data_IF_340651546266
#
_entry.id   IF_340651546266
#
_cell.length_a   1.000
_cell.length_b   1.000
_cell.length_c   1.000
_cell.angle_alpha   90.00
_cell.angle_beta   90.00
_cell.angle_gamma   90.00
#
_symmetry.space_group_name_H-M   'P 1'
#
loop_
_entity.id
_entity.type
_entity.pdbx_description
1 polymer ?
#
# COMPACT_ATOMS: atom_id res chain seq x y z
N UNK A 1 -15.30 11.40 7.60
CA UNK A 1 -14.06 10.65 6.89
C UNK A 1 -14.99 9.50 6.46
N UNK A 2 -14.99 8.82 5.21
CA UNK A 2 -15.00 7.66 4.85
C UNK A 2 -14.31 6.41 4.82
N UNK A 3 -14.34 5.14 5.00
CA UNK A 3 -13.61 3.75 4.94
C UNK A 3 -12.48 4.07 4.25
N UNK A 4 -12.75 4.19 2.50
CA UNK A 4 -12.14 3.95 1.80
C UNK A 4 -11.02 5.25 2.15
N UNK A 5 -11.25 6.37 2.70
CA UNK A 5 -10.50 7.57 2.80
C UNK A 5 -9.54 7.35 3.80
N UNK A 6 -9.84 6.35 4.94
CA UNK A 6 -9.06 5.80 5.87
C UNK A 6 -8.06 5.05 5.75
N UNK A 7 -8.38 4.28 4.52
CA UNK A 7 -7.53 2.64 4.06
C UNK A 7 -6.42 3.65 3.34
N UNK A 8 -7.30 4.91 2.09
CA UNK A 8 -6.12 5.53 1.02
C UNK A 8 -4.94 6.27 2.18
N UNK A 9 -5.58 6.81 3.64
CA UNK A 9 -4.62 7.71 3.77
C UNK A 9 -3.50 6.86 5.09
N UNK A 10 -4.40 5.74 5.66
CA UNK A 10 -3.47 4.82 6.13
C UNK A 10 -2.41 3.88 5.38
N UNK A 11 -2.51 3.62 4.46
CA UNK A 11 -1.90 2.86 2.59
C UNK A 11 -0.28 3.73 2.79
N UNK A 12 -0.61 5.27 2.85
CA UNK A 12 0.55 5.82 2.41
C UNK A 12 1.29 6.49 3.01
N UNK A 13 0.58 6.31 4.74
CA UNK A 13 1.56 6.61 5.78
C UNK A 13 2.34 5.53 6.25
N UNK A 14 2.39 4.32 5.96
CA UNK A 14 3.47 3.50 6.12
C UNK A 14 3.59 2.35 6.84
N UNK A 15 3.92 1.41 7.22
CA UNK A 15 3.50 0.52 8.21
C UNK A 15 3.08 -0.79 7.67
N UNK A 16 3.03 -1.76 8.58
CA UNK A 16 2.58 -3.23 8.08
C UNK A 16 1.20 -3.43 7.85
N UNK A 17 0.25 -3.88 7.20
CA UNK A 17 -1.03 -4.24 6.63
C UNK A 17 -1.73 -5.15 7.80
N UNK A 18 -0.91 -5.68 8.74
CA UNK A 18 -1.19 -5.98 9.85
C UNK A 18 -1.42 -4.85 11.23
N UNK A 19 -0.86 -4.38 10.81
CA UNK A 19 -1.00 -3.08 11.83
C UNK A 19 -1.86 -1.80 11.61
N UNK A 20 -1.86 -2.10 9.86
CA UNK A 20 -3.54 -1.52 9.80
C UNK A 20 -4.77 -2.02 10.21
N UNK A 21 -4.36 -2.95 9.50
CA UNK A 21 -5.89 -3.93 9.71
C UNK A 21 -6.10 -3.54 10.72
N UNK A 22 -5.75 -3.55 11.94
CA UNK A 22 -5.80 -3.81 13.33
C UNK A 22 -6.20 -2.40 13.89
N UNK A 23 -5.67 -0.99 13.42
CA UNK A 23 -5.79 0.09 13.39
C UNK A 23 -7.34 0.71 12.70
N UNK A 24 -7.39 -0.30 11.70
CA UNK A 24 -8.99 0.00 10.95
C UNK A 24 -10.45 -1.14 11.40
N UNK A 25 -9.85 -2.12 12.30
CA UNK A 25 -10.90 -3.41 12.67
C UNK A 25 -11.45 -3.77 11.75
N UNK A 26 -10.25 -4.19 10.64
CA UNK A 26 -10.49 -4.96 9.76
C UNK A 26 -9.88 -6.12 9.91
N UNK A 27 -10.73 -7.56 8.62
CA UNK A 27 -9.76 -8.38 8.41
C UNK A 27 -8.73 -7.98 7.10
N UNK A 28 -7.53 -8.37 7.33
CA UNK A 28 -6.06 -8.61 6.73
C UNK A 28 -6.56 -8.47 5.07
N UNK A 29 -7.35 -9.74 4.55
CA UNK A 29 -7.94 -9.95 3.23
C UNK A 29 -8.46 -8.91 2.87
N UNK A 30 -9.57 -8.46 3.68
CA UNK A 30 -10.33 -7.19 3.02
C UNK A 30 -9.50 -5.89 3.16
N UNK A 31 -9.18 -5.94 3.92
CA UNK A 31 -8.29 -4.81 4.36
C UNK A 31 -7.22 -4.70 2.10
N UNK A 32 -6.51 -5.97 2.15
CA UNK A 32 -5.95 -6.19 0.76
C UNK A 32 -6.63 -6.46 -0.33
N UNK A 33 -7.93 -6.28 -0.33
CA UNK A 33 -8.75 -6.73 -1.68
C UNK A 33 -9.06 -4.64 -1.42
N UNK A 34 -9.70 -3.93 -0.43
CA UNK A 34 -9.32 -2.51 -0.58
C UNK A 34 -8.25 -1.05 -1.46
N UNK A 35 -7.11 -2.09 -0.88
CA UNK A 35 -5.85 -1.58 -1.46
C UNK A 35 -5.96 -1.65 -2.95
N UNK A 36 -6.11 -3.10 -3.45
CA UNK A 36 -6.00 -3.22 -5.15
C UNK A 36 -7.17 -2.87 -5.42
N UNK A 37 -8.37 -2.37 -4.54
CA UNK A 37 -9.12 -1.83 -5.66
C UNK A 37 -8.77 -0.56 -6.10
N UNK A 38 -8.45 -0.06 -4.42
CA UNK A 38 -8.26 1.97 -4.98
C UNK A 38 -6.84 1.84 -6.13
N UNK A 39 -5.62 0.72 -5.77
CA UNK A 39 -4.93 1.24 -7.24
C UNK A 39 -5.24 0.32 -8.59
N UNK A 40 -6.16 -0.13 -8.50
CA UNK A 40 -6.81 -0.30 -9.65
C UNK A 40 -8.01 0.55 -10.22
N UNK A 41 -8.51 1.29 -9.21
CA UNK A 41 -9.45 2.33 -9.44
C UNK A 41 -8.26 3.40 -9.68
N UNK A 42 -7.05 3.81 -9.44
CA UNK A 42 -5.85 4.71 -9.37
C UNK A 42 -5.84 5.70 -8.63
N UNK A 43 -6.43 5.39 -7.66
CA UNK A 43 -6.11 6.26 -6.71
C UNK A 43 -4.49 6.43 -5.77
N UNK A 44 -4.36 4.87 -6.05
CA UNK A 44 -2.71 4.31 -5.81
C UNK A 44 -2.05 3.90 -6.86
N UNK A 45 -0.37 4.83 -6.80
CA UNK A 45 0.27 3.84 -8.08
C UNK A 45 1.10 2.85 -7.03
N UNK A 46 2.11 2.08 -7.65
CA UNK A 46 2.78 1.36 -6.90
C UNK A 46 4.07 2.22 -6.76
N UNK A 47 4.77 2.34 -5.22
CA UNK A 47 5.91 3.10 -5.92
C UNK A 47 7.12 2.69 -6.00
N UNK A 48 7.36 1.37 -5.92
CA UNK A 48 8.39 0.59 -5.77
C UNK A 48 8.20 -0.24 -5.06
N UNK A 49 8.92 -1.68 -5.28
CA UNK A 49 9.13 -2.86 -4.47
C UNK A 49 11.14 -2.34 -3.93
N UNK A 50 10.82 -2.45 -2.18
CA UNK A 50 12.08 -2.40 -1.55
C UNK A 50 12.15 -3.82 -1.56
N UNK A 51 13.64 -4.32 -2.12
CA UNK A 51 14.42 -5.58 -1.67
C UNK A 51 15.82 -4.92 -1.08
N UNK A 52 15.39 -5.83 0.48
CA UNK A 52 16.83 -5.14 1.34
C UNK A 52 17.91 -5.73 0.97
N UNK A 53 18.25 -6.46 0.08
CA UNK A 53 19.32 -6.84 -0.26
C UNK A 53 20.82 -5.30 -1.21
N UNK A 54 21.13 -5.02 -0.03
CA UNK A 54 21.73 -3.69 -1.11
C UNK A 54 23.31 -3.83 -1.36
N UNK A 55 23.66 -4.93 -1.08
CA UNK A 55 25.50 -5.27 -1.46
C UNK A 55 25.66 -6.45 -1.60
N UNK A 56 24.82 -7.62 -2.59
CA UNK A 56 25.37 -8.41 -2.93
C UNK A 56 25.01 -9.00 -4.03
N UNK A 57 25.70 -9.40 -4.86
CA UNK A 57 25.49 -10.30 -6.55
C UNK A 57 24.34 -11.18 -6.70
N UNK A 58 24.05 -11.72 -5.60
CA UNK A 58 22.34 -12.61 -5.33
C UNK A 58 21.53 -11.65 -5.19
N UNK A 59 20.88 -10.39 -5.55
CA UNK A 59 20.12 -9.54 -5.54
C UNK A 59 19.01 -9.80 -6.32
N UNK A 60 19.47 -10.46 -7.68
CA UNK A 60 18.51 -11.13 -8.51
C UNK A 60 17.58 -12.31 -8.14
N UNK A 61 18.61 -13.39 -7.68
CA UNK A 61 17.81 -14.20 -6.79
C UNK A 61 16.10 -14.22 -5.39
N UNK A 62 17.04 -12.75 -4.75
CA UNK A 62 16.33 -12.19 -3.84
C UNK A 62 15.19 -11.72 -4.49
N UNK A 63 14.82 -10.75 -5.62
CA UNK A 63 14.09 -9.80 -5.76
C UNK A 63 13.22 -10.69 -6.61
N UNK A 64 13.81 -12.37 -7.16
CA UNK A 64 12.60 -12.96 -7.81
C UNK A 64 11.00 -13.42 -7.59
N UNK A 65 10.66 -13.62 -8.64
CA UNK A 65 9.18 -13.45 -8.66
C UNK A 65 8.57 -14.66 -7.26
N UNK A 66 9.70 -15.23 -6.85
CA UNK A 66 9.47 -16.45 -5.55
C UNK A 66 10.18 -15.91 -4.75
N UNK A 67 10.43 -14.78 -4.01
CA UNK A 67 10.86 -14.22 -2.97
C UNK A 67 9.79 -13.57 -2.57
N UNK A 68 9.03 -14.52 -1.32
CA UNK A 68 7.97 -14.12 -0.42
C UNK A 68 7.82 -12.86 0.49
N UNK A 69 8.86 -12.33 0.67
CA UNK A 69 9.00 -10.99 0.90
C UNK A 69 9.31 -9.29 0.14
N UNK A 70 8.66 -9.50 -0.97
CA UNK A 70 8.20 -8.51 -1.67
C UNK A 70 7.22 -7.69 -1.02
N UNK A 71 7.17 -6.60 0.01
CA UNK A 71 6.04 -5.49 0.31
C UNK A 71 5.68 -4.45 -0.77
N UNK A 72 5.02 -4.80 -1.26
CA UNK A 72 4.33 -3.43 -2.48
C UNK A 72 4.54 -2.03 -1.56
N UNK A 73 5.01 -1.08 -1.95
CA UNK A 73 5.01 0.04 -1.30
C UNK A 73 3.93 1.10 -2.38
N UNK A 74 2.88 1.94 -1.94
CA UNK A 74 2.43 2.52 -2.62
C UNK A 74 2.22 3.93 -2.20
N UNK A 75 2.12 4.73 -3.18
CA UNK A 75 1.88 6.40 -3.15
C UNK A 75 0.96 6.78 -3.67
N UNK A 76 0.25 8.08 -3.05
CA UNK A 76 -0.64 8.35 -4.18
C UNK A 76 -0.69 9.02 -4.89
N UNK A 77 -1.83 8.82 -5.85
CA UNK A 77 -2.09 10.02 -7.39
C UNK A 77 -2.48 10.70 -6.78
N UNK A 78 -2.17 11.80 -8.17
CA UNK A 78 -3.21 12.90 -7.86
C UNK A 78 -4.40 12.91 -7.79
N UNK A 79 -5.66 11.74 -8.45
CA UNK A 79 -6.99 11.46 -7.82
C UNK A 79 -7.29 11.05 -6.27
N UNK A 80 -5.77 10.19 -5.96
CA UNK A 80 -5.85 10.29 -4.69
C UNK A 80 -5.69 10.99 -3.09
N UNK A 81 -4.87 12.42 -4.04
CA UNK A 81 -4.62 12.97 -3.20
C UNK A 81 -6.05 14.10 -2.97
N UNK A 82 -6.67 14.27 -4.01
CA UNK A 82 -7.64 15.01 -4.34
C UNK A 82 -8.99 14.10 -3.54
N UNK A 83 -8.98 12.89 -3.27
CA UNK A 83 -10.16 12.39 -2.55
C UNK A 83 -10.08 12.60 -1.75
N UNK A 84 -8.59 12.30 -0.60
CA UNK A 84 -8.56 12.70 0.56
C UNK A 84 -9.02 14.56 0.73
N UNK A 85 -8.91 15.30 0.09
CA UNK A 85 -8.62 16.18 0.69
C UNK A 85 -10.15 17.22 0.71
N UNK A 86 -11.40 16.47 0.01
CA UNK A 86 -12.28 16.36 -0.26
C UNK A 86 -13.53 16.28 0.00
N UNK A 87 -13.13 16.16 1.91
CA UNK A 87 -13.92 15.93 3.16
C UNK A 87 -13.55 16.35 4.20
N UNK A 88 -12.97 17.55 3.67
CA UNK A 88 -12.47 18.67 5.26
C UNK A 88 -12.55 20.19 4.38
N UNK A 89 -14.28 19.94 4.65
CA UNK A 89 -15.34 20.93 4.81
C UNK A 89 -15.96 21.15 5.90
#
# INVERSE_FOLDING_TARGET
MTVMKKVLSGTVKGGTIDALARELDMNRSTLMAMIDFLANAGYLEIAGLQCSCQTSNLCEKCCGPESGSQTKMYALTLKGEQFISQGTL
#
